data_IF_813385747656
#
_entry.id   IF_813385747656
#
_cell.length_a   1.000
_cell.length_b   1.000
_cell.length_c   1.000
_cell.angle_alpha   90.00
_cell.angle_beta   90.00
_cell.angle_gamma   90.00
#
_symmetry.space_group_name_H-M   'P 1'
#
loop_
_entity.id
_entity.type
_entity.pdbx_description
1 polymer ?
#
# COMPACT_ATOMS: atom_id res chain seq x y z
N UNK A 1 -5.03 -13.22 19.27
CA UNK A 1 -4.23 -12.12 19.43
C UNK A 1 -4.39 -10.96 18.71
N UNK A 2 -4.76 -9.54 19.46
CA UNK A 2 -5.24 -8.59 18.12
C UNK A 2 -4.04 -8.44 17.28
N UNK A 3 -4.23 -7.75 16.07
CA UNK A 3 -3.37 -7.85 15.01
C UNK A 3 -2.78 -5.67 15.42
N UNK A 4 -1.75 -5.51 16.02
CA UNK A 4 -1.44 -4.22 15.86
C UNK A 4 -1.14 -3.66 14.71
N UNK A 5 -1.76 -2.53 13.92
CA UNK A 5 -1.17 -2.09 12.77
C UNK A 5 -0.40 -1.07 13.24
N UNK A 6 -0.31 -0.34 14.47
CA UNK A 6 0.55 0.92 14.61
C UNK A 6 1.83 0.33 14.80
N UNK A 7 1.97 -0.69 15.36
CA UNK A 7 3.49 -1.49 15.59
C UNK A 7 4.10 -2.27 14.19
N UNK A 8 3.54 -2.44 13.29
CA UNK A 8 3.94 -2.50 12.03
C UNK A 8 3.59 -1.35 11.47
N UNK A 9 3.19 -0.35 11.23
CA UNK A 9 3.52 0.89 10.65
C UNK A 9 4.72 1.89 11.30
N UNK A 10 5.40 1.56 12.53
CA UNK A 10 6.10 2.19 12.82
C UNK A 10 7.05 1.45 11.84
N UNK A 11 7.34 0.48 11.72
CA UNK A 11 8.47 -0.18 10.97
C UNK A 11 8.70 0.30 9.35
N UNK A 12 7.77 0.71 9.10
CA UNK A 12 7.78 1.55 7.92
C UNK A 12 8.10 3.19 7.57
N UNK A 13 8.19 3.60 8.58
CA UNK A 13 8.44 4.98 9.00
C UNK A 13 9.87 5.37 8.62
N UNK A 14 10.68 4.45 8.58
CA UNK A 14 12.21 4.79 8.39
C UNK A 14 12.64 4.78 7.17
N UNK A 15 11.63 4.54 5.61
CA UNK A 15 11.65 4.62 4.63
C UNK A 15 11.15 6.01 4.22
N UNK A 16 10.47 7.02 5.34
CA UNK A 16 10.59 8.28 4.92
C UNK A 16 10.38 9.44 6.09
N UNK A 17 11.22 10.74 5.84
CA UNK A 17 11.42 11.75 7.22
C UNK A 17 9.96 12.13 7.27
N UNK A 18 9.97 12.20 8.94
CA UNK A 18 8.49 12.79 9.44
C UNK A 18 7.85 14.02 8.61
N UNK A 19 8.87 14.96 7.99
CA UNK A 19 8.85 15.88 7.08
C UNK A 19 8.33 15.40 6.17
N UNK A 20 8.87 14.42 5.49
CA UNK A 20 7.86 13.65 4.32
C UNK A 20 6.13 13.14 4.21
N UNK A 21 6.33 12.63 5.67
CA UNK A 21 4.89 12.37 6.01
C UNK A 21 3.82 14.17 6.09
N UNK A 22 4.92 14.45 7.02
CA UNK A 22 3.70 16.09 6.79
C UNK A 22 3.35 16.30 5.77
N UNK A 23 4.56 16.65 4.94
CA UNK A 23 4.39 17.56 3.54
C UNK A 23 3.17 16.42 3.08
N UNK A 24 3.30 14.96 2.75
CA UNK A 24 1.80 14.35 2.02
C UNK A 24 0.68 14.59 2.52
N UNK A 25 0.93 14.57 4.10
CA UNK A 25 -0.18 14.91 4.54
C UNK A 25 -1.02 16.22 4.10
N UNK A 26 -0.87 17.23 4.21
CA UNK A 26 -0.76 18.38 3.77
C UNK A 26 -1.40 18.31 2.29
N UNK A 27 -0.34 17.65 1.37
CA UNK A 27 -0.42 17.98 0.14
C UNK A 27 -1.95 17.42 -0.27
N UNK A 28 -2.30 16.08 0.43
CA UNK A 28 -3.46 15.46 0.36
C UNK A 28 -4.89 15.58 0.91
N UNK A 29 -4.46 16.18 1.53
CA UNK A 29 -5.38 16.35 2.75
C UNK A 29 -6.78 16.78 2.31
N UNK A 30 -7.17 16.88 1.41
CA UNK A 30 -8.49 16.71 0.92
C UNK A 30 -9.40 15.86 0.30
N UNK A 31 -8.41 14.90 0.16
CA UNK A 31 -8.22 13.45 -0.37
C UNK A 31 -8.74 12.17 0.64
N UNK A 32 -8.68 12.49 2.19
CA UNK A 32 -8.16 11.86 3.38
C UNK A 32 -9.53 12.55 4.33
N UNK A 33 -10.26 11.25 5.00
CA UNK A 33 -10.91 11.06 5.98
C UNK A 33 -10.44 11.79 7.08
N UNK A 34 -11.04 12.91 7.89
CA UNK A 34 -10.41 13.72 9.61
C UNK A 34 -9.89 12.69 9.86
N UNK A 35 -10.67 11.46 10.57
CA UNK A 35 -9.91 10.67 11.47
C UNK A 35 -8.95 9.59 10.55
N UNK A 36 -8.34 9.59 9.44
CA UNK A 36 -7.63 8.92 8.97
C UNK A 36 -5.96 9.95 9.31
N UNK A 37 -5.45 8.24 9.57
CA UNK A 37 -3.53 8.71 9.45
C UNK A 37 -2.82 8.39 8.57
N UNK A 38 -2.06 9.36 7.94
CA UNK A 38 -1.31 8.90 7.27
C UNK A 38 0.09 8.39 7.97
N UNK A 39 0.43 7.18 7.76
CA UNK A 39 1.56 6.35 8.58
C UNK A 39 2.76 6.48 7.36
N UNK A 40 2.60 6.69 6.02
CA UNK A 40 4.03 6.14 5.39
C UNK A 40 3.57 6.66 4.36
N UNK A 41 4.66 6.92 3.39
CA UNK A 41 4.44 7.25 1.52
C UNK A 41 5.29 6.59 0.78
N UNK A 42 5.21 6.79 -0.37
CA UNK A 42 6.37 6.16 -1.30
C UNK A 42 5.88 6.83 -2.89
N UNK A 43 7.49 7.14 -3.19
CA UNK A 43 7.21 7.43 -4.88
C UNK A 43 7.26 6.47 -5.99
N UNK A 44 6.85 6.36 -6.61
CA UNK A 44 6.43 5.24 -7.51
C UNK A 44 7.43 5.78 -8.87
N UNK A 45 7.91 4.83 -9.56
CA UNK A 45 7.99 5.28 -10.89
C UNK A 45 7.36 6.52 -11.70
N UNK A 46 6.26 6.50 -11.51
CA UNK A 46 5.31 7.46 -12.27
C UNK A 46 3.95 8.11 -11.28
N UNK A 47 3.88 7.08 -10.38
CA UNK A 47 2.80 7.34 -9.11
C UNK A 47 3.00 7.58 -7.79
N UNK A 48 1.94 7.69 -7.23
CA UNK A 48 2.63 7.96 -5.40
C UNK A 48 1.62 7.19 -4.44
N UNK A 49 1.89 6.12 -3.67
CA UNK A 49 1.01 6.03 -2.56
C UNK A 49 1.12 6.02 -1.36
N UNK A 50 0.09 6.24 -0.99
CA UNK A 50 0.02 6.25 0.20
C UNK A 50 -0.25 5.93 0.87
N UNK A 51 0.48 5.14 2.47
CA UNK A 51 0.10 4.31 3.71
C UNK A 51 -0.82 5.10 4.55
N UNK A 52 -2.13 4.51 5.17
CA UNK A 52 -2.72 4.88 5.95
C UNK A 52 -3.08 4.00 7.17
N UNK A 53 -3.77 4.40 7.89
CA UNK A 53 -4.38 3.38 9.33
C UNK A 53 -5.32 2.48 8.71
N UNK A 54 -6.32 2.86 7.81
CA UNK A 54 -7.41 2.07 6.41
C UNK A 54 -6.94 1.20 5.53
N UNK A 55 -6.41 2.45 4.81
CA UNK A 55 -6.13 1.48 3.51
C UNK A 55 -4.52 1.96 2.71
N UNK A 56 -4.61 1.50 1.64
CA UNK A 56 -3.62 2.45 0.80
C UNK A 56 -4.19 3.15 -0.44
N UNK A 57 -3.73 4.62 -0.50
CA UNK A 57 -4.28 5.27 -1.34
C UNK A 57 -3.17 5.70 -2.73
N UNK A 58 -3.37 4.45 -3.71
CA UNK A 58 -2.96 4.87 -5.17
C UNK A 58 -3.30 5.97 -6.05
N UNK A 59 -2.44 6.73 -6.21
CA UNK A 59 -2.63 8.12 -6.61
C UNK A 59 -1.77 7.92 -8.44
N UNK A 60 -2.70 8.15 -9.35
CA UNK A 60 -2.51 7.70 -10.67
C UNK A 60 -2.61 8.93 -11.30
N UNK A 61 -1.37 9.91 -11.76
CA UNK A 61 -1.15 11.23 -12.39
C UNK A 61 -1.58 10.62 -13.78
N UNK A 62 -2.39 10.08 -14.44
CA UNK A 62 -2.36 9.52 -15.68
C UNK A 62 -2.27 10.44 -16.70
N UNK A 63 -1.08 9.94 -17.69
CA UNK A 63 -0.71 10.72 -18.58
C UNK A 63 0.54 11.46 -18.50
N UNK A 64 1.04 12.16 -19.56
CA UNK A 64 2.18 13.25 -19.39
C UNK A 64 1.83 14.74 -19.22
N UNK A 65 0.00 14.68 -19.64
CA UNK A 65 -0.31 15.99 -19.41
C UNK A 65 -0.77 16.31 -18.13
N UNK A 66 -0.95 15.74 -16.93
CA UNK A 66 -1.25 15.75 -15.49
C UNK A 66 -2.48 16.01 -15.70
N UNK A 67 -3.83 15.88 -16.68
CA UNK A 67 -4.70 16.84 -16.53
C UNK A 67 -5.73 15.71 -15.89
N UNK A 68 -5.45 14.53 -15.25
CA UNK A 68 -6.55 13.66 -14.73
C UNK A 68 -5.89 12.97 -13.93
N UNK A 69 -6.09 13.14 -11.97
CA UNK A 69 -5.41 11.87 -11.27
C UNK A 69 -6.56 11.44 -11.20
N UNK A 70 -6.05 9.75 -10.55
CA UNK A 70 -7.24 8.67 -10.30
C UNK A 70 -6.68 8.84 -8.97
N UNK A 71 -7.92 8.47 -8.12
CA UNK A 71 -7.61 8.39 -6.28
C UNK A 71 -8.06 7.02 -5.88
N UNK A 72 -7.41 6.15 -5.95
CA UNK A 72 -7.56 4.59 -5.91
C UNK A 72 -7.76 4.07 -4.52
N UNK A 73 -8.61 3.58 -3.36
CA UNK A 73 -8.38 2.93 -2.14
C UNK A 73 -8.40 1.64 -2.43
N UNK A 74 -7.22 0.88 -1.93
CA UNK A 74 -7.08 -0.59 -2.04
C UNK A 74 -7.29 -0.85 -0.11
N UNK A 75 -8.64 -1.18 0.51
CA UNK A 75 -7.81 -1.01 1.96
C UNK A 75 -7.35 -2.28 2.70
N UNK A 76 -6.79 -1.98 3.42
CA UNK A 76 -5.42 -3.08 4.25
C UNK A 76 -6.18 -4.36 4.34
N UNK A 77 -7.23 -4.31 5.23
CA UNK A 77 -8.21 -5.33 5.61
C UNK A 77 -8.39 -6.72 4.39
N UNK A 78 -8.29 -6.11 3.06
CA UNK A 78 -8.47 -7.55 1.98
C UNK A 78 -7.62 -7.32 1.18
N UNK A 79 -6.00 -7.70 1.71
CA UNK A 79 -4.78 -7.14 1.10
C UNK A 79 -5.07 -8.69 1.90
N UNK A 80 -5.05 -10.63 0.32
CA UNK A 80 -4.40 -11.33 1.08
C UNK A 80 -3.46 -12.20 0.32
N UNK A 81 -2.44 -11.38 -0.35
CA UNK A 81 -1.49 -12.22 -0.74
C UNK A 81 -0.29 -10.86 -1.50
N UNK A 82 0.97 -10.91 -1.63
CA UNK A 82 2.08 -10.19 -1.87
C UNK A 82 2.94 -10.75 -2.43
N UNK A 83 3.35 -10.41 -3.06
CA UNK A 83 4.85 -10.67 -4.13
C UNK A 83 6.02 -9.35 -3.89
N UNK A 84 7.12 -9.73 -3.91
CA UNK A 84 8.39 -8.70 -4.80
C UNK A 84 9.06 -9.10 -5.41
N UNK A 85 9.67 -8.29 -6.42
CA UNK A 85 10.85 -8.62 -7.22
C UNK A 85 11.58 -7.90 -6.66
N UNK A 86 12.84 -8.06 -6.52
CA UNK A 86 14.27 -7.24 -6.37
C UNK A 86 14.64 -6.64 -7.90
N UNK A 87 15.36 -5.58 -7.51
CA UNK A 87 16.06 -4.79 -8.89
C UNK A 87 17.52 -5.75 -9.52
N UNK A 88 16.49 -6.31 -10.36
CA UNK A 88 17.92 -7.10 -11.25
C UNK A 88 19.33 -5.84 -11.58
N UNK A 89 20.30 -6.54 -11.81
CA UNK A 89 21.51 -5.77 -12.46
C UNK A 89 21.16 -4.69 -13.44
N UNK A 90 21.64 -3.60 -13.17
CA UNK A 90 21.63 -2.96 -14.37
C UNK A 90 20.22 -1.88 -13.61
N UNK A 91 19.51 -1.54 -14.76
CA UNK A 91 18.39 -0.68 -14.37
C UNK A 91 16.99 -1.16 -14.48
N UNK A 92 16.87 -2.60 -13.78
CA UNK A 92 15.69 -3.10 -13.70
C UNK A 92 14.99 -1.98 -12.58
N UNK A 93 13.90 -1.96 -11.96
CA UNK A 93 13.22 -1.36 -10.67
C UNK A 93 12.81 -2.69 -9.97
N UNK A 94 12.31 -2.34 -8.80
CA UNK A 94 12.16 -3.60 -7.61
C UNK A 94 10.46 -3.08 -8.19
N UNK A 95 9.78 -4.02 -7.93
CA UNK A 95 8.31 -4.50 -7.78
C UNK A 95 7.60 -4.90 -6.78
N UNK A 96 6.66 -4.53 -6.11
CA UNK A 96 5.72 -5.16 -5.03
C UNK A 96 4.24 -5.41 -5.83
N UNK A 97 3.95 -6.87 -5.53
CA UNK A 97 2.63 -6.89 -6.40
C UNK A 97 1.73 -7.57 -5.08
N UNK A 98 0.55 -7.21 -4.94
CA UNK A 98 -0.55 -7.24 -4.03
C UNK A 98 -1.69 -7.79 -4.39
N UNK A 99 -2.30 -8.89 -3.56
CA UNK A 99 -3.49 -9.30 -4.34
C UNK A 99 -4.42 -9.37 -3.26
N UNK A 100 -5.58 -8.77 -3.36
CA UNK A 100 -6.56 -8.38 -2.40
C UNK A 100 -7.97 -8.25 -2.97
N UNK A 101 -8.68 -8.50 -1.94
CA UNK A 101 -10.48 -9.27 -2.13
C UNK A 101 -11.05 -7.87 -2.75
N UNK A 102 -11.82 -8.26 -4.02
CA UNK A 102 -13.07 -7.02 -4.47
C UNK A 102 -14.29 -6.95 -3.82
N UNK A 103 -14.21 -7.70 -2.92
CA UNK A 103 -16.06 -8.46 -2.48
C UNK A 103 -16.06 -7.46 -1.50
N UNK A 104 -17.18 -7.27 -0.67
CA UNK A 104 -17.53 -6.29 0.35
C UNK A 104 -17.29 -7.17 1.39
N UNK A 105 -17.63 -8.40 1.19
CA UNK A 105 -17.67 -9.89 2.06
C UNK A 105 -16.28 -10.14 1.81
N UNK A 106 -15.96 -10.56 2.97
CA UNK A 106 -14.70 -11.25 3.26
C UNK A 106 -14.54 -12.93 2.92
N UNK A 107 -15.55 -13.12 3.29
CA UNK A 107 -16.14 -14.48 3.04
C UNK A 107 -17.01 -15.15 2.09
N UNK A 108 -16.68 -14.59 0.46
CA UNK A 108 -17.73 -14.84 0.15
C UNK A 108 -17.68 -16.20 -0.84
N UNK A 109 -18.72 -16.70 -1.71
CA UNK A 109 -18.89 -17.76 -2.50
C UNK A 109 -18.04 -18.39 -3.29
N UNK A 110 -17.82 -17.46 -3.67
CA UNK A 110 -16.57 -17.21 -4.77
C UNK A 110 -16.31 -16.09 -5.04
N UNK A 111 -14.83 -16.10 -5.19
CA UNK A 111 -13.35 -15.01 -4.29
C UNK A 111 -13.62 -14.02 -5.54
N UNK A 112 -13.64 -12.92 -5.42
CA UNK A 112 -13.01 -11.56 -6.62
C UNK A 112 -11.50 -11.20 -6.05
N UNK A 113 -10.86 -11.66 -6.92
CA UNK A 113 -9.07 -10.85 -6.85
C UNK A 113 -8.89 -10.12 -7.84
N UNK A 114 -8.27 -9.02 -6.72
CA UNK A 114 -7.72 -8.25 -8.21
C UNK A 114 -5.95 -8.12 -7.72
N UNK A 115 -4.88 -7.86 -8.65
CA UNK A 115 -3.57 -7.33 -8.35
C UNK A 115 -3.49 -6.28 -8.87
N UNK A 116 -2.52 -5.43 -7.61
CA UNK A 116 -1.63 -4.26 -8.19
C UNK A 116 -0.17 -4.55 -8.04
N UNK A 117 0.30 -3.79 -9.19
CA UNK A 117 1.57 -4.04 -8.91
C UNK A 117 1.97 -2.08 -8.73
N UNK A 118 3.45 -2.21 -7.89
CA UNK A 118 3.51 -1.19 -7.48
C UNK A 118 5.27 -1.27 -7.99
N UNK A 119 5.77 -0.04 -9.01
CA UNK A 119 7.02 -0.11 -9.74
C UNK A 119 7.74 1.23 -8.44
N UNK A 120 8.75 0.47 -7.92
CA UNK A 120 9.65 1.20 -6.83
C UNK A 120 11.16 1.54 -8.01
N UNK A 121 11.61 2.92 -7.60
CA UNK A 121 12.69 3.20 -8.23
C UNK A 121 13.77 2.46 -7.38
N UNK A 122 14.92 1.89 -7.99
CA UNK A 122 15.98 1.24 -7.64
C UNK A 122 16.53 1.37 -6.56
N UNK A 123 16.62 2.19 -5.99
CA UNK A 123 17.01 3.23 -4.47
C UNK A 123 15.98 2.65 -3.20
N UNK A 124 14.94 2.32 -3.62
CA UNK A 124 13.94 2.65 -2.48
C UNK A 124 14.27 1.05 -2.21
N UNK A 125 13.95 1.28 -0.45
CA UNK A 125 14.61 0.25 0.12
C UNK A 125 13.11 -0.31 0.55
N UNK A 126 12.24 -1.61 -0.13
CA UNK A 126 11.28 -2.51 -0.32
C UNK A 126 10.99 -3.11 0.47
N UNK A 127 11.71 -4.01 0.64
CA UNK A 127 11.92 -5.47 2.25
C UNK A 127 11.17 -5.11 3.56
N UNK A 128 11.05 -3.94 4.13
CA UNK A 128 10.22 -3.96 4.75
C UNK A 128 8.96 -3.66 4.34
N UNK A 129 8.30 -2.51 3.75
CA UNK A 129 7.50 -2.55 3.38
C UNK A 129 7.04 -3.92 2.77
N UNK A 130 7.59 -5.16 2.18
CA UNK A 130 7.09 -6.59 1.49
C UNK A 130 6.97 -7.20 2.88
N UNK A 131 7.39 -6.85 3.86
CA UNK A 131 7.43 -7.84 5.38
C UNK A 131 6.06 -7.32 6.04
N UNK A 132 5.54 -5.99 6.24
CA UNK A 132 4.49 -5.49 6.45
C UNK A 132 3.14 -5.72 5.89
N UNK A 133 3.30 -5.79 4.64
CA UNK A 133 2.24 -6.51 3.75
C UNK A 133 2.01 -7.60 3.59
N UNK A 134 2.78 -8.61 3.86
CA UNK A 134 3.18 -10.00 4.08
C UNK A 134 2.34 -10.35 5.82
N UNK A 135 2.81 -9.46 6.64
CA UNK A 135 1.90 -9.76 7.67
C UNK A 135 0.18 -9.10 8.00
N UNK A 136 0.23 -8.01 7.08
CA UNK A 136 -1.19 -8.06 6.65
C UNK A 136 -1.75 -9.33 5.74
N UNK A 137 -1.40 -9.50 5.24
CA UNK A 137 -1.87 -10.80 4.33
C UNK A 137 -2.00 -11.74 5.15
N UNK A 138 -1.49 -12.58 5.55
CA UNK A 138 -0.97 -13.99 6.91
C UNK A 138 -2.43 -13.36 7.90
N UNK A 139 -2.28 -11.80 8.79
CA UNK A 139 -3.92 -12.14 9.66
C UNK A 139 -5.19 -11.91 8.93
N UNK A 140 -5.34 -11.13 7.92
CA UNK A 140 -6.70 -11.04 7.16
C UNK A 140 -6.90 -12.84 6.27
N UNK A 141 -5.87 -13.64 6.17
CA UNK A 141 -6.27 -14.81 5.17
C UNK A 141 -6.78 -15.61 7.08
N UNK A 142 -5.92 -15.35 8.14
CA UNK A 142 -6.57 -16.21 9.54
C UNK A 142 -7.85 -15.54 9.66
N UNK A 143 -7.82 -14.08 9.54
CA UNK A 143 -9.61 -13.49 10.46
C UNK A 143 -10.25 -14.14 8.99
N UNK A 144 -10.59 -14.36 7.88
CA UNK A 144 -11.00 -14.94 6.91
C UNK A 144 -11.70 -16.72 7.37
N UNK A 145 -10.42 -17.43 7.77
CA UNK A 145 -10.87 -18.32 7.80
C UNK A 145 -10.92 -18.86 9.27
N UNK A 146 -11.57 -18.22 10.18
CA UNK A 146 -11.70 -18.27 11.39
C UNK A 146 -13.10 -17.59 11.54
N UNK A 147 -13.22 -17.08 10.72
CA UNK A 147 -14.70 -15.99 11.16
C UNK A 147 -16.27 -17.05 10.66
#
# INVERSE_FOLDING_TARGET
MAFDFNQIVQGLAGNMSEVDITELSEEYKDYLLEDETVESGYKLIRDIIIFTDIRILFIDKQGTTGRKTSFKSIFLSQIVDVEMETAGFGIDDSEIKITYLQNIYLKPRSEKLITQTFEFPKKTEITKLYKYLLKLAIHNRQAINNS
#
